data_IF_656560618703
#
_entry.id   IF_656560618703
#
_cell.length_a   1.000
_cell.length_b   1.000
_cell.length_c   1.000
_cell.angle_alpha   90.00
_cell.angle_beta   90.00
_cell.angle_gamma   90.00
#
_symmetry.space_group_name_H-M   'P 1'
#
loop_
_entity.id
_entity.type
_entity.pdbx_description
1 polymer ?
#
# COMPACT_ATOMS: atom_id res chain seq x y z
N UNK A 1 -16.38 12.31 -14.55
CA UNK A 1 -15.56 11.07 -13.80
C UNK A 1 -14.36 11.39 -13.85
N UNK A 2 -13.86 10.85 -12.62
CA UNK A 2 -12.16 11.35 -12.95
C UNK A 2 -11.17 10.48 -13.11
N UNK A 3 -10.66 10.69 -14.31
CA UNK A 3 -9.55 9.34 -14.61
C UNK A 3 -8.48 8.98 -13.93
N UNK A 4 -8.56 7.66 -13.03
CA UNK A 4 -7.51 7.05 -12.23
C UNK A 4 -6.88 6.56 -13.45
N UNK A 5 -5.05 7.37 -13.70
CA UNK A 5 -3.98 6.81 -14.18
C UNK A 5 -2.99 6.12 -13.18
N UNK A 6 -2.50 4.81 -13.84
CA UNK A 6 -1.69 4.72 -13.35
C UNK A 6 -0.46 4.54 -14.01
N UNK A 7 0.40 5.19 -13.25
CA UNK A 7 1.76 4.83 -13.38
C UNK A 7 2.74 4.00 -13.85
N UNK A 8 2.98 2.84 -12.95
CA UNK A 8 3.70 1.86 -12.40
C UNK A 8 2.81 1.20 -11.30
N UNK A 9 3.31 -0.52 -12.04
CA UNK A 9 2.95 -1.34 -10.96
C UNK A 9 4.11 -1.90 -11.00
N UNK A 10 4.29 -2.73 -9.23
CA UNK A 10 5.77 -3.46 -9.09
C UNK A 10 4.82 -4.58 -8.19
N UNK A 11 5.73 -5.72 -8.40
CA UNK A 11 5.62 -7.02 -7.35
C UNK A 11 6.74 -7.49 -7.01
N UNK A 12 6.35 -7.30 -4.86
CA UNK A 12 7.50 -7.41 -4.38
C UNK A 12 7.96 -8.33 -3.79
N UNK A 13 7.05 -9.69 -4.52
CA UNK A 13 7.61 -10.95 -3.84
C UNK A 13 8.06 -11.78 -2.82
N UNK A 14 7.33 -10.91 -1.62
CA UNK A 14 7.41 -10.85 -0.37
C UNK A 14 8.64 -10.07 -0.01
N UNK A 15 8.85 -9.67 -0.15
CA UNK A 15 10.05 -8.53 0.52
C UNK A 15 9.31 -7.62 1.48
N UNK A 16 9.64 -6.72 2.43
CA UNK A 16 9.66 -5.79 3.37
C UNK A 16 8.85 -5.18 2.75
N UNK A 17 7.75 -4.61 2.90
CA UNK A 17 6.76 -3.50 2.10
C UNK A 17 7.38 -2.12 2.68
N UNK A 18 7.79 -1.78 3.99
CA UNK A 18 8.19 -0.36 4.93
C UNK A 18 9.52 0.28 4.00
N UNK A 19 10.45 -0.69 3.70
CA UNK A 19 11.19 -0.07 3.26
C UNK A 19 11.27 0.12 1.81
N UNK A 20 10.86 -0.42 1.62
CA UNK A 20 9.94 -0.15 -0.53
C UNK A 20 9.71 0.79 -0.94
N UNK A 21 8.67 0.94 -0.16
CA UNK A 21 7.42 2.27 0.11
C UNK A 21 8.45 3.67 0.47
N UNK A 22 9.02 3.62 1.20
CA UNK A 22 10.65 4.52 1.11
C UNK A 22 11.43 4.65 0.48
N UNK A 23 11.96 3.99 -0.29
CA UNK A 23 12.82 4.08 -1.36
C UNK A 23 11.53 4.22 -2.60
N UNK A 24 10.67 4.11 -2.77
CA UNK A 24 9.51 4.54 -4.08
C UNK A 24 9.46 5.88 -3.84
N UNK A 25 9.41 6.28 -3.03
CA UNK A 25 9.00 8.15 -2.18
C UNK A 25 7.16 8.26 -2.24
N UNK A 26 6.39 6.69 -2.20
CA UNK A 26 4.91 6.70 -2.07
C UNK A 26 4.43 8.19 -0.80
N UNK A 27 3.67 9.04 -0.90
CA UNK A 27 3.39 9.91 -0.53
C UNK A 27 1.86 9.53 0.84
N UNK A 28 1.36 8.34 -0.16
CA UNK A 28 0.06 7.63 1.08
C UNK A 28 -0.04 6.17 0.40
N UNK A 29 -0.45 5.25 1.79
CA UNK A 29 -0.24 3.52 1.06
C UNK A 29 -1.38 3.14 1.83
N UNK A 30 -2.36 1.95 1.46
CA UNK A 30 -3.45 1.54 1.35
C UNK A 30 -3.13 -0.19 1.38
N UNK A 31 -3.78 -0.62 2.34
CA UNK A 31 -3.84 -2.30 2.50
C UNK A 31 -4.72 -2.53 3.28
N UNK A 32 -5.20 -3.84 3.16
CA UNK A 32 -6.12 -4.61 3.84
C UNK A 32 -6.00 -5.06 5.53
N UNK A 33 -4.70 -5.75 4.81
CA UNK A 33 -4.03 -6.23 6.15
C UNK A 33 -3.43 -5.27 7.00
N UNK A 34 -3.44 -5.58 8.49
CA UNK A 34 -2.92 -4.88 9.87
C UNK A 34 -1.80 -4.87 9.59
N UNK A 35 -1.38 -6.58 9.64
CA UNK A 35 0.32 -6.64 9.19
C UNK A 35 1.08 -5.38 8.31
N UNK A 36 0.39 -5.66 7.50
CA UNK A 36 0.92 -4.64 6.41
C UNK A 36 1.42 -3.45 6.72
N UNK A 37 0.20 -2.42 7.42
CA UNK A 37 0.10 -1.09 7.90
C UNK A 37 1.23 -0.93 8.75
N UNK A 38 1.26 -2.02 9.62
CA UNK A 38 2.15 -1.99 10.93
C UNK A 38 3.52 -1.67 10.35
N UNK A 39 4.21 -2.23 9.38
CA UNK A 39 5.71 -1.99 8.87
C UNK A 39 5.17 -0.97 8.31
N UNK A 40 4.62 -0.74 7.30
CA UNK A 40 4.57 0.83 6.59
C UNK A 40 4.08 1.82 7.47
N UNK A 41 3.46 2.18 8.16
CA UNK A 41 3.41 3.39 9.24
C UNK A 41 4.44 4.00 9.84
N UNK A 42 5.41 3.21 10.03
CA UNK A 42 6.41 3.90 10.42
C UNK A 42 7.48 4.38 9.06
N UNK A 43 7.16 4.53 8.18
CA UNK A 43 8.22 5.09 6.93
C UNK A 43 6.77 6.12 5.83
N UNK A 44 5.80 5.84 5.81
CA UNK A 44 4.63 6.18 5.09
C UNK A 44 3.45 6.56 5.34
N UNK A 45 2.90 7.69 5.12
CA UNK A 45 1.14 7.64 5.76
C UNK A 45 0.06 6.83 5.40
N UNK A 46 -0.18 5.69 6.22
CA UNK A 46 -0.88 4.25 6.22
C UNK A 46 -2.14 4.59 6.53
N UNK A 47 -2.75 3.70 5.50
CA UNK A 47 -4.51 3.66 5.57
C UNK A 47 -4.61 1.97 5.66
N UNK A 48 -4.90 1.95 6.94
CA UNK A 48 -5.95 0.26 6.85
C UNK A 48 -6.93 0.62 6.37
N UNK A 49 -7.24 -0.53 5.01
CA UNK A 49 -8.11 -0.53 4.22
C UNK A 49 -9.04 -1.68 5.42
N UNK A 50 -10.31 -1.49 6.25
CA UNK A 50 -11.18 -2.85 6.68
C UNK A 50 -11.61 -3.37 5.47
N UNK A 51 -11.33 -4.88 5.38
CA UNK A 51 -11.76 -5.57 4.38
C UNK A 51 -13.74 -5.86 4.31
N UNK A 52 -13.90 -4.61 3.19
CA UNK A 52 -15.07 -4.85 3.07
C UNK A 52 -15.28 -5.83 1.66
N UNK A 53 -16.81 -6.27 0.67
CA UNK A 53 -17.42 -7.02 0.59
C UNK A 53 -16.34 -7.89 -0.26
N UNK A 54 -15.85 -8.98 -0.23
CA UNK A 54 -14.89 -9.92 -0.71
C UNK A 54 -15.35 -9.67 -2.63
N UNK A 55 -14.37 -8.81 -3.43
CA UNK A 55 -14.46 -9.15 -4.62
C UNK A 55 -14.49 -10.18 -5.13
N UNK A 56 -15.80 -10.30 -6.10
CA UNK A 56 -16.35 -11.89 -6.78
C UNK A 56 -15.54 -11.78 -8.01
#
# INVERSE_FOLDING_TARGET
MEHIRIDEALFLGGKDKGEFLKAFGVDIFFDDQQKHCESAYQHVATGHVPHGVANE
#
